data_IF_476134011988
#
_entry.id   IF_476134011988
#
_cell.length_a   1.000
_cell.length_b   1.000
_cell.length_c   1.000
_cell.angle_alpha   90.00
_cell.angle_beta   90.00
_cell.angle_gamma   90.00
#
_symmetry.space_group_name_H-M   'P 1'
#
loop_
_entity.id
_entity.type
_entity.pdbx_description
1 polymer ?
#
# COMPACT_ATOMS: atom_id res chain seq x y z
N UNK A 1 12.79 2.90 -12.41
CA UNK A 1 14.05 2.10 -12.85
C UNK A 1 14.68 2.01 -12.02
N UNK A 2 15.38 1.15 -12.02
CA UNK A 2 16.48 0.63 -11.18
C UNK A 2 18.13 1.48 -11.47
N UNK A 3 18.34 1.83 -10.74
CA UNK A 3 19.89 2.60 -11.23
C UNK A 3 21.26 1.74 -12.30
N UNK A 4 21.56 2.57 -13.04
CA UNK A 4 22.28 1.99 -14.10
C UNK A 4 23.63 2.14 -14.07
N UNK A 5 24.60 1.68 -14.36
CA UNK A 5 25.86 1.77 -14.35
C UNK A 5 26.16 3.74 -14.45
N UNK A 6 25.76 4.02 -15.53
CA UNK A 6 25.98 5.61 -15.66
C UNK A 6 24.83 6.26 -14.41
N UNK A 7 24.48 6.18 -13.63
CA UNK A 7 23.53 6.49 -12.42
C UNK A 7 24.67 6.35 -11.52
N UNK A 8 24.86 5.64 -11.05
CA UNK A 8 25.67 4.88 -10.05
C UNK A 8 27.14 5.72 -10.26
N UNK A 9 28.04 5.69 -11.48
CA UNK A 9 29.13 6.40 -11.89
C UNK A 9 28.78 7.84 -11.51
N UNK A 10 27.84 8.42 -11.79
CA UNK A 10 27.37 10.04 -11.60
C UNK A 10 27.04 10.02 -10.48
N UNK A 11 26.41 9.55 -9.47
CA UNK A 11 26.31 9.84 -7.97
C UNK A 11 27.84 9.57 -6.93
N UNK A 12 28.47 8.80 -7.78
CA UNK A 12 29.49 8.37 -6.55
C UNK A 12 30.81 9.96 -7.54
N UNK A 13 30.86 10.03 -8.59
CA UNK A 13 31.53 11.13 -9.10
C UNK A 13 30.90 12.40 -8.18
N UNK A 14 29.53 12.62 -8.00
CA UNK A 14 29.29 14.03 -7.39
C UNK A 14 29.40 13.84 -5.87
N UNK A 15 29.47 12.30 -5.45
CA UNK A 15 29.84 12.23 -4.05
C UNK A 15 31.71 12.81 -4.22
N UNK A 16 31.89 12.29 -4.49
CA UNK A 16 33.80 12.28 -4.79
C UNK A 16 34.00 14.23 -4.68
N UNK A 17 33.17 14.86 -5.13
CA UNK A 17 33.66 16.44 -5.48
C UNK A 17 33.61 16.96 -4.12
N UNK A 18 32.43 16.65 -3.02
CA UNK A 18 31.94 16.98 -1.78
C UNK A 18 32.98 16.74 -0.51
N UNK A 19 33.32 15.18 -1.00
CA UNK A 19 33.40 14.27 0.41
C UNK A 19 35.01 13.51 -0.06
N UNK A 20 36.42 13.14 0.66
CA UNK A 20 36.97 12.90 1.36
C UNK A 20 36.92 11.34 1.43
N UNK A 21 37.60 10.29 0.19
CA UNK A 21 37.98 9.13 0.55
C UNK A 21 39.14 8.58 1.49
N UNK A 22 38.77 7.60 2.15
CA UNK A 22 40.00 7.61 3.25
C UNK A 22 41.04 6.92 2.96
N UNK A 23 42.07 7.43 3.38
CA UNK A 23 43.53 7.71 2.52
C UNK A 23 43.96 5.86 2.24
N UNK A 24 43.57 4.84 3.00
CA UNK A 24 43.32 3.29 3.46
C UNK A 24 42.21 2.63 2.72
N UNK A 25 41.54 3.43 1.92
CA UNK A 25 40.26 2.81 1.87
C UNK A 25 40.70 1.47 0.23
N UNK A 26 40.79 0.57 0.30
CA UNK A 26 40.62 -0.55 -0.90
C UNK A 26 39.75 0.28 -2.10
N UNK A 27 39.95 1.16 -3.07
CA UNK A 27 39.52 1.97 -3.60
C UNK A 27 38.42 0.74 -4.71
N UNK A 28 38.98 -0.50 -5.36
CA UNK A 28 38.95 -1.48 -6.45
C UNK A 28 37.61 -2.00 -5.54
N UNK A 29 38.19 -2.51 -4.42
CA UNK A 29 36.58 -3.02 -3.46
C UNK A 29 35.77 -2.16 -3.43
N UNK A 30 36.07 -1.01 -3.04
CA UNK A 30 34.63 -0.27 -2.46
C UNK A 30 33.52 -0.11 -4.29
N UNK A 31 34.64 0.62 -5.07
CA UNK A 31 33.91 0.24 -6.28
C UNK A 31 32.99 -0.92 -6.90
N UNK A 32 33.49 -2.01 -7.02
CA UNK A 32 32.45 -3.16 -7.08
C UNK A 32 31.83 -2.98 -6.14
N UNK A 33 31.68 -3.39 -4.74
CA UNK A 33 30.77 -2.89 -3.43
C UNK A 33 29.43 -2.11 -4.04
N UNK A 34 30.01 -1.27 -4.17
CA UNK A 34 28.81 0.15 -4.91
C UNK A 34 28.09 -0.11 -5.95
N UNK A 35 28.64 -0.44 -7.03
CA UNK A 35 28.16 -0.84 -8.27
C UNK A 35 26.85 -2.05 -8.03
N UNK A 36 27.85 -3.49 -7.16
CA UNK A 36 27.01 -4.52 -7.08
C UNK A 36 25.28 -3.94 -5.95
N UNK A 37 25.76 -3.54 -5.37
CA UNK A 37 24.61 -3.01 -3.93
C UNK A 37 23.64 -1.93 -4.85
N UNK A 38 24.03 -0.88 -5.46
CA UNK A 38 23.42 0.20 -6.20
C UNK A 38 22.54 0.00 -6.91
N UNK A 39 22.80 -1.50 -7.81
CA UNK A 39 22.21 -1.56 -9.14
C UNK A 39 21.23 -2.11 -8.42
N UNK A 40 20.78 -2.20 -7.27
CA UNK A 40 19.75 -3.12 -6.75
C UNK A 40 18.02 -1.58 -6.37
N UNK A 41 18.92 -0.33 -6.16
CA UNK A 41 17.69 1.11 -5.87
C UNK A 41 17.72 1.21 -6.72
N UNK A 42 16.49 1.99 -7.27
CA UNK A 42 15.82 3.00 -8.26
C UNK A 42 16.87 3.75 -8.03
N UNK A 43 17.37 4.37 -9.55
CA UNK A 43 17.93 5.81 -10.04
C UNK A 43 17.39 7.28 -9.12
N UNK A 44 16.16 7.25 -9.05
CA UNK A 44 15.36 8.31 -8.62
C UNK A 44 15.61 8.55 -6.70
N UNK A 45 15.89 7.03 -6.10
CA UNK A 45 16.66 7.40 -5.11
C UNK A 45 18.08 7.12 -4.72
N UNK A 46 18.57 6.70 -5.25
CA UNK A 46 20.56 6.70 -5.67
C UNK A 46 20.30 8.62 -5.22
N UNK A 47 19.56 9.36 -6.48
CA UNK A 47 20.01 10.62 -7.13
C UNK A 47 19.36 11.82 -5.93
N UNK A 48 18.17 11.14 -5.22
CA UNK A 48 17.68 11.96 -4.08
C UNK A 48 18.41 11.61 -2.75
N UNK A 49 19.07 10.97 -2.80
CA UNK A 49 19.95 10.59 -1.33
C UNK A 49 21.52 11.32 -1.80
N UNK A 50 22.17 11.12 -2.80
CA UNK A 50 23.34 12.17 -3.04
C UNK A 50 23.26 13.66 -3.04
N UNK A 51 22.01 13.77 -3.03
CA UNK A 51 21.51 15.50 -3.24
C UNK A 51 21.33 15.85 -1.65
N UNK A 52 20.59 15.14 -0.96
CA UNK A 52 20.30 15.25 0.49
C UNK A 52 21.74 15.23 1.41
N UNK A 53 22.20 14.54 0.49
CA UNK A 53 24.32 14.21 1.61
C UNK A 53 24.70 15.80 1.21
N UNK A 54 24.74 16.11 -0.08
CA UNK A 54 25.50 16.88 -0.63
C UNK A 54 24.42 18.46 0.13
N UNK A 55 23.56 18.60 0.59
CA UNK A 55 22.72 19.81 0.73
C UNK A 55 22.83 19.40 2.60
N UNK A 56 23.29 18.67 3.12
CA UNK A 56 23.47 18.59 4.56
C UNK A 56 22.57 18.26 5.28
N UNK A 57 21.38 17.56 4.49
CA UNK A 57 20.18 17.05 5.01
C UNK A 57 20.08 15.76 5.78
N UNK A 58 21.33 15.41 6.26
CA UNK A 58 21.53 13.90 6.28
C UNK A 58 22.50 13.69 7.55
N UNK A 59 21.96 14.01 9.45
CA UNK A 59 22.40 14.30 10.41
C UNK A 59 23.79 12.75 10.75
N UNK A 60 23.36 11.86 10.26
CA UNK A 60 23.67 10.61 10.73
C UNK A 60 24.98 9.98 9.69
N UNK A 61 25.45 10.98 8.83
CA UNK A 61 26.56 10.87 8.21
C UNK A 61 27.90 11.67 8.64
N UNK A 62 29.35 11.21 7.81
CA UNK A 62 30.25 12.09 8.09
C UNK A 62 30.05 13.34 7.04
N UNK A 63 30.43 14.74 7.51
CA UNK A 63 30.36 15.43 7.20
C UNK A 63 31.67 15.72 6.07
N UNK A 64 32.48 14.67 6.02
CA UNK A 64 34.05 15.06 5.82
C UNK A 64 34.40 13.62 4.68
N UNK A 65 33.80 12.72 5.07
CA UNK A 65 34.02 11.03 4.41
C UNK A 65 32.92 10.53 3.27
N UNK A 66 33.50 9.83 2.40
CA UNK A 66 32.67 9.20 2.22
C UNK A 66 31.35 8.31 2.72
N UNK A 67 30.13 7.76 2.70
CA UNK A 67 29.60 7.15 3.29
C UNK A 67 30.33 6.01 2.99
N UNK A 68 30.02 5.08 4.08
CA UNK A 68 30.13 3.59 3.91
C UNK A 68 28.90 2.73 2.97
N UNK A 69 29.18 2.07 2.39
CA UNK A 69 28.57 1.27 1.25
C UNK A 69 27.08 0.73 2.02
N UNK A 70 27.05 0.36 2.99
CA UNK A 70 25.54 0.08 4.08
C UNK A 70 25.15 1.23 4.25
N UNK A 71 25.39 2.37 4.38
CA UNK A 71 25.41 3.09 4.86
C UNK A 71 24.08 4.11 4.12
N UNK A 72 25.34 4.10 2.55
CA UNK A 72 24.36 4.92 1.09
C UNK A 72 23.37 3.82 0.78
N UNK A 73 23.59 2.64 0.97
CA UNK A 73 22.19 1.93 0.73
C UNK A 73 20.90 2.00 1.44
N UNK A 74 21.50 1.81 2.66
CA UNK A 74 20.29 1.85 3.84
C UNK A 74 19.20 3.33 3.26
N UNK A 75 20.30 4.01 3.25
CA UNK A 75 19.54 5.45 2.76
C UNK A 75 18.57 5.38 1.65
N UNK A 76 18.85 4.72 0.90
CA UNK A 76 17.97 4.60 -0.15
C UNK A 76 17.21 3.89 -0.13
N UNK A 77 17.48 3.10 0.46
CA UNK A 77 16.20 1.73 0.69
C UNK A 77 15.29 2.29 1.91
N UNK A 78 15.34 3.40 3.01
CA UNK A 78 14.47 3.71 3.60
C UNK A 78 13.83 5.19 3.08
N UNK A 79 14.41 5.91 2.20
CA UNK A 79 13.62 6.81 1.19
C UNK A 79 12.66 5.54 0.37
N UNK A 80 13.16 4.66 -0.37
CA UNK A 80 11.90 3.85 -0.90
C UNK A 80 10.85 3.14 -0.30
N UNK A 81 11.10 2.92 0.90
CA UNK A 81 9.97 1.96 1.88
C UNK A 81 9.39 3.33 2.38
N UNK A 82 9.44 4.40 2.69
CA UNK A 82 8.75 5.78 2.79
C UNK A 82 7.97 6.18 1.86
N UNK A 83 8.57 5.91 0.34
CA UNK A 83 7.61 6.61 -0.39
C UNK A 83 6.66 5.05 -0.55
N UNK A 84 6.74 3.81 -0.61
CA UNK A 84 5.84 2.83 -0.43
C UNK A 84 4.88 2.72 0.43
N UNK A 85 5.35 3.24 1.90
CA UNK A 85 4.40 3.49 2.98
C UNK A 85 3.42 4.42 2.78
N UNK A 86 3.75 5.41 2.03
CA UNK A 86 2.84 6.36 1.86
C UNK A 86 1.89 6.33 0.56
N UNK A 87 2.45 5.63 -0.66
CA UNK A 87 1.59 5.28 -1.40
C UNK A 87 0.27 4.23 -1.17
N UNK A 88 1.23 3.58 -0.03
CA UNK A 88 -0.20 2.14 -0.09
C UNK A 88 -1.37 2.72 0.84
N UNK A 89 -1.01 4.03 1.83
CA UNK A 89 -1.82 4.93 2.62
C UNK A 89 -2.89 5.45 1.37
N UNK A 90 -2.15 6.13 1.05
CA UNK A 90 -3.12 6.70 -0.42
C UNK A 90 -4.03 5.47 -0.92
N UNK A 91 -3.28 4.40 -1.32
CA UNK A 91 -4.06 2.97 -1.87
C UNK A 91 -5.18 2.73 -0.86
N UNK A 92 -5.26 2.31 0.32
CA UNK A 92 -5.92 1.70 1.01
C UNK A 92 -6.83 2.84 1.45
N UNK A 93 -6.78 4.86 1.69
CA UNK A 93 -7.84 5.41 1.62
C UNK A 93 -8.80 5.41 0.33
N UNK A 94 -8.75 5.02 -0.73
CA UNK A 94 -9.37 4.95 -1.96
C UNK A 94 -9.77 3.86 -1.81
N UNK A 95 -9.35 2.68 -1.36
CA UNK A 95 -10.23 1.15 -1.63
C UNK A 95 -11.18 1.35 -0.66
N UNK A 96 -10.95 2.20 0.70
CA UNK A 96 -11.78 2.59 2.12
C UNK A 96 -12.92 3.37 1.42
N UNK A 97 -12.92 4.41 0.70
CA UNK A 97 -14.08 5.46 0.33
C UNK A 97 -14.89 4.51 -0.90
N UNK A 98 -13.97 3.59 -1.74
CA UNK A 98 -15.07 2.94 -2.79
C UNK A 98 -15.82 1.82 -1.80
N UNK A 99 -15.11 1.20 -0.97
CA UNK A 99 -15.86 0.55 -0.23
C UNK A 99 -17.54 0.54 0.62
N UNK A 100 -17.15 2.28 1.29
CA UNK A 100 -17.90 2.93 1.81
C UNK A 100 -19.43 3.24 0.86
N UNK A 101 -18.60 3.73 -0.11
CA UNK A 101 -20.25 3.93 -1.40
C UNK A 101 -20.46 3.07 -1.67
N UNK A 102 -20.24 2.14 -2.07
CA UNK A 102 -20.74 0.94 -2.68
C UNK A 102 -21.87 0.38 -0.98
N UNK A 103 -21.50 0.17 -0.35
CA UNK A 103 -22.33 -0.02 1.12
C UNK A 103 -23.48 1.11 0.79
N UNK A 104 -22.82 2.63 0.81
CA UNK A 104 -24.34 3.41 0.49
C UNK A 104 -25.17 3.38 0.09
N UNK A 105 -24.77 2.75 -1.46
CA UNK A 105 -25.59 2.55 -2.46
C UNK A 105 -26.52 1.29 -2.30
N UNK A 106 -26.04 0.28 -1.94
CA UNK A 106 -26.56 -1.16 -1.68
C UNK A 106 -27.66 -1.19 -0.39
N UNK A 107 -27.03 0.00 0.96
CA UNK A 107 -28.02 0.51 1.60
C UNK A 107 -29.01 1.14 1.21
N UNK A 108 -28.97 2.38 0.17
CA UNK A 108 -30.36 2.93 -0.29
C UNK A 108 -30.84 2.19 -1.51
N UNK A 109 -30.46 1.33 -1.63
CA UNK A 109 -30.93 0.36 -3.12
C UNK A 109 -32.08 -0.83 -1.97
N UNK A 110 -31.66 -0.95 -0.80
CA UNK A 110 -32.24 -1.79 0.08
C UNK A 110 -33.58 -1.19 1.01
N UNK A 111 -33.44 -0.08 1.41
CA UNK A 111 -34.06 0.98 1.63
C UNK A 111 -34.50 1.81 0.91
N UNK A 112 -34.82 1.58 -0.23
CA UNK A 112 -35.86 1.99 -1.76
C UNK A 112 -37.24 1.98 -1.14
N UNK A 113 -38.07 2.35 -0.97
CA UNK A 113 -39.54 2.65 -0.96
C UNK A 113 -40.00 1.68 -1.73
N UNK A 114 -39.56 1.24 -2.99
CA UNK A 114 -39.96 0.23 -3.73
C UNK A 114 -39.54 -1.11 -3.20
N UNK A 115 -38.60 -1.69 -2.87
CA UNK A 115 -37.79 -2.83 -2.04
C UNK A 115 -38.30 -3.00 -0.61
N UNK A 116 -39.45 -2.31 0.06
CA UNK A 116 -39.56 -2.21 0.71
C UNK A 116 -41.17 -2.54 0.69
N UNK A 117 -42.01 -2.04 -0.19
CA UNK A 117 -43.34 -1.83 -0.52
C UNK A 117 -43.40 -3.48 -1.40
N UNK A 118 -42.36 -3.93 -1.74
CA UNK A 118 -42.69 -5.33 -2.55
C UNK A 118 -41.86 -6.34 -1.34
N UNK A 119 -41.45 -5.94 -0.46
CA UNK A 119 -41.09 -6.75 0.59
C UNK A 119 -43.04 -7.16 1.31
N UNK A 120 -43.17 -5.98 1.82
CA UNK A 120 -44.33 -5.85 2.35
C UNK A 120 -45.35 -6.63 2.02
N UNK A 121 -45.80 -6.30 0.58
CA UNK A 121 -46.75 -7.41 -0.04
C UNK A 121 -46.67 -8.98 -0.30
N UNK A 122 -45.08 -9.10 -0.42
CA UNK A 122 -45.03 -10.70 -0.11
C UNK A 122 -44.92 -11.19 0.86
N UNK A 123 -44.46 -10.24 2.00
CA UNK A 123 -45.19 -11.32 3.37
C UNK A 123 -46.76 -11.26 3.69
N UNK A 124 -47.99 -9.82 3.20
CA UNK A 124 -49.24 -10.25 3.02
C UNK A 124 -49.49 -11.59 2.39
N UNK A 125 -48.58 -11.36 1.10
CA UNK A 125 -49.46 -12.55 0.44
C UNK A 125 -48.58 -13.82 0.86
N UNK A 126 -47.78 -14.42 1.22
CA UNK A 126 -47.68 -15.57 2.25
C UNK A 126 -48.27 -15.95 3.48
N UNK A 127 -48.34 -14.68 4.50
CA UNK A 127 -49.84 -14.78 5.26
C UNK A 127 -50.79 -15.16 5.08
N UNK A 128 -51.27 -14.78 3.75
CA UNK A 128 -52.44 -15.11 3.86
C UNK A 128 -53.09 -16.49 3.28
N UNK A 129 -51.81 -16.81 2.32
CA UNK A 129 -51.57 -18.43 1.88
C UNK A 129 -51.23 -19.63 3.29
N UNK A 130 -50.83 -19.33 4.29
CA UNK A 130 -50.80 -19.53 5.49
C UNK A 130 -51.79 -19.59 6.28
N UNK A 131 -52.30 -18.60 6.22
CA UNK A 131 -53.58 -18.65 6.82
C UNK A 131 -54.95 -19.74 5.83
N UNK A 132 -54.41 -19.78 4.84
CA UNK A 132 -56.11 -20.58 3.79
C UNK A 132 -55.23 -22.15 4.63
N UNK A 133 -53.86 -21.95 4.62
CA UNK A 133 -52.85 -23.79 5.05
C UNK A 133 -53.97 -24.47 6.32
N UNK A 134 -53.95 -23.59 7.45
CA UNK A 134 -54.47 -23.79 8.49
C UNK A 134 -56.02 -24.19 8.83
N UNK A 135 -56.49 -23.78 7.58
CA UNK A 135 -58.23 -23.78 7.58
C UNK A 135 -58.43 -25.62 7.31
N UNK A 136 -57.11 -26.07 6.35
CA UNK A 136 -57.35 -27.43 5.97
C UNK A 136 -56.74 -28.42 6.49
N UNK A 137 -56.59 -27.88 7.75
CA UNK A 137 -56.05 -28.73 9.02
C UNK A 137 -57.07 -30.73 8.99
N UNK A 138 -56.45 -31.38 8.69
CA UNK A 138 -57.13 -32.88 9.03
C UNK A 138 -57.86 -32.55 10.68
N UNK A 139 -59.64 -32.28 10.42
CA UNK A 139 -60.54 -32.61 11.38
C UNK A 139 -60.19 -33.83 12.39
N UNK A 140 -59.60 -33.87 13.14
CA UNK A 140 -59.78 -35.11 14.21
C UNK A 140 -61.02 -35.30 14.73
N UNK A 141 -61.59 -36.38 13.79
CA UNK A 141 -62.74 -36.69 14.89
C UNK A 141 -62.15 -37.72 15.53
N UNK A 142 -62.28 -37.55 17.55
CA UNK A 142 -62.41 -38.02 18.43
C UNK A 142 -63.36 -39.81 18.59
N UNK A 143 -63.21 -40.49 18.70
CA UNK A 143 -64.37 -41.47 18.93
C UNK A 143 -64.92 -41.33 20.05
N UNK A 144 -66.15 -41.69 20.22
CA UNK A 144 -66.48 -42.64 21.57
C UNK A 144 -68.03 -42.88 21.61
N UNK A 145 -68.67 -43.91 21.08
CA UNK A 145 -70.07 -44.79 22.00
C UNK A 145 -70.81 -44.06 21.61
#
# INVERSE_FOLDING_TARGET
MKAGKEDIAKAIRMLSCGLKIAQQSDHEGMALTYGMVLENVSAWSLMTVVKRILCDEINCLSDTFFPSTREFVRLCRDLENSLLGKANLVRNAVLRFRAKELKEKTAKEHSSPLTVIHKQKLEETLNGIGGIMKRFGPQQNSEKW
#
